data_IF_320243091382
#
_entry.id   IF_320243091382
#
_cell.length_a   1.000
_cell.length_b   1.000
_cell.length_c   1.000
_cell.angle_alpha   90.00
_cell.angle_beta   90.00
_cell.angle_gamma   90.00
#
_symmetry.space_group_name_H-M   'P 1'
#
loop_
_entity.id
_entity.type
_entity.pdbx_description
1 polymer ?
#
# COMPACT_ATOMS: atom_id res chain seq x y z
N UNK A 1 6.20 9.58 -7.92
CA UNK A 1 6.23 9.44 -6.08
C UNK A 1 5.09 8.80 -5.34
N UNK A 2 3.60 9.09 -6.20
CA UNK A 2 2.46 9.05 -5.36
C UNK A 2 2.39 9.63 -3.46
N UNK A 3 3.35 10.67 -3.60
CA UNK A 3 3.36 10.82 -2.14
C UNK A 3 2.23 12.07 -1.54
N UNK A 4 1.56 12.62 -2.30
CA UNK A 4 0.64 13.73 -1.69
C UNK A 4 -0.71 13.34 -2.09
N UNK A 5 -1.84 13.61 -0.88
CA UNK A 5 -3.28 13.03 -0.96
C UNK A 5 -3.64 14.36 -0.92
N UNK A 6 -5.32 14.52 -1.69
CA UNK A 6 -6.11 16.06 -1.72
C UNK A 6 -6.44 16.50 -0.59
N UNK A 7 -6.78 15.23 0.67
CA UNK A 7 -7.42 15.26 1.56
C UNK A 7 -6.11 15.45 2.94
N UNK A 8 -5.41 14.54 2.93
CA UNK A 8 -4.50 14.55 4.24
C UNK A 8 -3.33 15.09 4.13
N UNK A 9 -3.10 15.61 2.95
CA UNK A 9 -1.49 16.00 2.12
C UNK A 9 -0.34 15.37 1.84
N UNK A 10 0.59 15.82 2.73
CA UNK A 10 1.95 15.11 2.27
C UNK A 10 2.01 13.15 3.05
N UNK A 11 2.29 12.53 2.33
CA UNK A 11 2.36 11.13 2.66
C UNK A 11 3.55 11.08 3.29
N UNK A 12 4.47 11.52 4.43
CA UNK A 12 5.73 11.38 4.46
C UNK A 12 6.82 9.89 4.72
N UNK A 13 5.36 8.98 5.08
CA UNK A 13 5.73 8.08 4.77
C UNK A 13 6.58 7.06 3.61
N UNK A 14 5.91 8.10 2.17
CA UNK A 14 6.56 7.93 0.95
C UNK A 14 7.10 9.12 0.56
N UNK A 15 7.34 10.26 0.79
CA UNK A 15 7.64 10.85 0.50
C UNK A 15 9.57 10.99 0.86
N UNK A 16 9.49 10.76 2.40
CA UNK A 16 10.93 10.77 2.51
C UNK A 16 12.17 9.01 1.88
N UNK A 17 11.31 8.29 1.07
CA UNK A 17 12.12 7.35 0.33
C UNK A 17 13.01 7.97 -0.70
N UNK A 18 12.33 8.75 -1.10
CA UNK A 18 13.21 9.88 -2.26
C UNK A 18 14.17 10.56 -2.16
N UNK A 19 14.91 10.58 -0.49
CA UNK A 19 15.54 11.65 0.14
C UNK A 19 16.18 10.76 1.24
N UNK A 20 17.53 10.85 1.04
CA UNK A 20 18.71 10.41 2.26
C UNK A 20 19.16 12.12 2.92
N UNK A 21 19.54 11.90 4.44
CA UNK A 21 19.64 12.87 4.81
C UNK A 21 21.70 12.39 4.97
N UNK A 22 22.52 13.83 5.09
CA UNK A 22 23.81 13.11 5.99
C UNK A 22 23.70 12.35 6.63
N UNK A 23 24.76 11.22 7.12
CA UNK A 23 24.54 10.59 8.52
C UNK A 23 25.02 11.41 9.27
N UNK A 24 25.42 12.78 9.53
CA UNK A 24 25.63 13.69 10.56
C UNK A 24 24.80 14.51 11.01
N UNK A 25 23.22 14.31 9.77
CA UNK A 25 22.35 15.54 10.29
C UNK A 25 21.73 14.93 11.03
N UNK A 26 21.24 15.29 12.14
CA UNK A 26 20.37 14.42 13.33
C UNK A 26 18.73 15.82 13.49
N UNK A 27 19.09 16.25 12.58
CA UNK A 27 17.64 17.69 12.49
C UNK A 27 16.95 17.72 11.15
N UNK A 28 17.17 17.19 10.42
CA UNK A 28 16.43 16.71 9.29
C UNK A 28 15.07 16.87 9.40
N UNK A 29 14.41 16.21 10.52
CA UNK A 29 12.84 15.74 10.30
C UNK A 29 12.19 16.96 10.75
N UNK A 30 12.83 17.53 11.80
CA UNK A 30 12.38 18.57 12.57
C UNK A 30 12.23 19.87 11.67
N UNK A 31 13.43 19.87 10.94
CA UNK A 31 13.68 20.99 10.31
C UNK A 31 12.78 21.44 9.37
N UNK A 32 12.35 20.46 8.57
CA UNK A 32 11.33 19.30 7.14
C UNK A 32 10.02 20.19 7.94
N UNK A 33 9.62 19.20 8.87
CA UNK A 33 8.69 19.44 9.81
C UNK A 33 8.06 21.23 10.00
N UNK A 34 9.23 21.53 10.63
CA UNK A 34 8.87 23.13 10.42
C UNK A 34 8.58 23.63 9.48
N UNK A 35 9.04 23.50 8.36
CA UNK A 35 9.26 24.25 7.01
C UNK A 35 7.68 23.99 6.61
N UNK A 36 7.22 22.74 6.28
CA UNK A 36 5.79 22.16 6.46
C UNK A 36 4.97 23.15 7.39
N UNK A 37 5.23 22.92 8.72
CA UNK A 37 4.19 23.71 9.19
C UNK A 37 4.18 25.05 8.58
N UNK A 38 5.35 26.29 8.43
CA UNK A 38 5.14 27.36 8.33
C UNK A 38 4.86 28.15 6.68
N UNK A 39 5.51 27.21 5.62
CA UNK A 39 4.91 27.23 4.36
C UNK A 39 3.68 26.60 4.06
N UNK A 40 2.55 25.85 4.70
CA UNK A 40 1.45 25.70 4.51
C UNK A 40 0.82 26.25 5.41
N UNK A 41 0.95 27.08 6.35
CA UNK A 41 -0.02 28.05 7.31
C UNK A 41 -0.30 28.83 6.08
N UNK A 42 -1.66 29.19 6.16
CA UNK A 42 -2.50 30.04 5.81
C UNK A 42 -3.00 30.04 4.36
N UNK A 43 -2.08 28.98 3.87
CA UNK A 43 -2.97 28.27 2.33
C UNK A 43 -4.15 27.61 2.22
N UNK A 44 -5.27 27.77 1.64
CA UNK A 44 -6.16 27.20 1.52
C UNK A 44 -6.21 25.64 1.30
N UNK A 45 -7.13 25.14 1.90
CA UNK A 45 -7.09 23.27 1.79
C UNK A 45 -7.20 23.23 0.30
N UNK A 46 -8.01 23.80 -0.63
CA UNK A 46 -8.19 23.35 -1.89
C UNK A 46 -7.15 24.21 -2.79
N UNK A 47 -6.08 24.86 -2.15
CA UNK A 47 -4.99 24.91 -3.26
C UNK A 47 -3.98 24.13 -2.82
N UNK A 48 -4.29 22.63 -3.53
CA UNK A 48 -3.86 21.17 -3.45
C UNK A 48 -2.61 21.44 -4.37
N UNK A 49 -2.17 22.28 -5.28
CA UNK A 49 -0.94 21.92 -6.70
C UNK A 49 0.04 23.09 -5.48
N UNK A 50 -0.38 23.94 -5.10
CA UNK A 50 0.58 24.60 -4.18
C UNK A 50 0.92 24.32 -2.71
N UNK A 51 -0.08 24.01 -1.75
CA UNK A 51 0.72 22.74 -1.06
C UNK A 51 1.43 21.44 -1.37
N UNK A 52 1.47 20.99 -2.09
CA UNK A 52 1.96 20.06 -3.36
C UNK A 52 3.53 20.12 -2.84
N UNK A 53 3.18 21.16 -4.07
CA UNK A 53 4.78 22.28 -4.64
C UNK A 53 5.47 22.76 -3.14
N UNK A 54 4.92 23.04 -2.12
CA UNK A 54 5.57 23.49 -1.17
C UNK A 54 5.85 22.27 -0.24
N UNK A 55 5.26 21.11 0.02
CA UNK A 55 5.88 19.93 0.60
C UNK A 55 7.09 19.53 0.18
N UNK A 56 7.06 19.50 -1.27
CA UNK A 56 7.69 18.91 -2.11
C UNK A 56 9.39 20.22 -1.81
N UNK A 57 9.18 21.08 -2.02
CA UNK A 57 10.24 21.80 -1.97
C UNK A 57 10.83 21.91 0.09
N UNK A 58 9.61 21.73 0.95
CA UNK A 58 10.53 21.39 2.27
C UNK A 58 11.48 20.54 2.34
N UNK A 59 10.85 18.98 1.78
CA UNK A 59 11.55 17.79 1.80
C UNK A 59 13.12 18.09 1.24
N UNK A 60 12.99 18.63 -0.15
CA UNK A 60 13.94 18.80 -1.11
C UNK A 60 14.89 20.03 -0.32
N UNK A 61 14.50 21.16 0.13
CA UNK A 61 15.64 21.86 1.07
C UNK A 61 16.40 21.24 2.27
N UNK A 62 15.21 20.35 2.92
CA UNK A 62 15.87 20.23 4.38
C UNK A 62 15.87 19.18 4.63
N UNK A 63 15.03 17.74 4.29
CA UNK A 63 15.36 16.43 4.40
C UNK A 63 16.77 15.81 3.92
N UNK A 64 16.64 16.12 3.19
CA UNK A 64 18.41 15.66 2.57
C UNK A 64 18.58 15.34 0.95
N UNK A 65 19.60 14.80 0.46
CA UNK A 65 20.31 14.53 -1.16
C UNK A 65 19.13 13.54 -1.70
N UNK A 66 18.55 13.59 -3.09
CA UNK A 66 17.91 12.78 -3.68
C UNK A 66 18.32 11.19 -4.05
N UNK A 67 17.88 10.16 -3.71
CA UNK A 67 18.72 9.13 -3.80
C UNK A 67 18.31 8.75 -5.65
N UNK A 68 19.62 7.98 -5.96
CA UNK A 68 19.41 7.77 -7.23
C UNK A 68 18.75 6.68 -7.77
N UNK A 69 18.71 5.51 -7.14
CA UNK A 69 17.77 4.34 -7.20
C UNK A 69 16.54 4.23 -7.30
N UNK A 70 16.19 3.77 -8.29
CA UNK A 70 14.72 3.24 -8.17
C UNK A 70 13.65 2.70 -7.21
N UNK A 71 12.97 4.19 -6.65
CA UNK A 71 11.87 3.66 -5.41
C UNK A 71 10.62 2.91 -5.64
N UNK A 72 9.92 2.48 -4.79
CA UNK A 72 8.84 1.83 -5.09
C UNK A 72 8.00 3.00 -4.84
N UNK A 73 7.14 3.19 -6.13
CA UNK A 73 5.68 4.18 -6.23
C UNK A 73 4.56 3.02 -5.35
N UNK A 74 4.16 3.72 -4.74
CA UNK A 74 2.64 3.41 -4.23
C UNK A 74 1.51 3.47 -5.55
N UNK A 75 0.59 2.30 -5.57
CA UNK A 75 0.10 2.94 -6.63
C UNK A 75 -1.85 3.53 -6.24
N UNK A 76 -2.20 4.47 -6.65
CA UNK A 76 -3.46 4.97 -6.95
C UNK A 76 -4.63 3.88 -6.76
N UNK A 77 -5.45 4.46 -5.81
CA UNK A 77 -6.76 3.48 -5.64
C UNK A 77 -7.20 3.22 -6.57
N UNK A 78 -7.46 4.11 -7.77
CA UNK A 78 -8.14 3.56 -8.68
C UNK A 78 -7.24 2.70 -9.38
N UNK A 79 -5.69 2.97 -9.88
CA UNK A 79 -5.01 1.80 -10.57
C UNK A 79 -5.19 0.48 -9.82
N UNK A 80 -5.25 0.14 -8.04
CA UNK A 80 -5.30 -0.81 -7.16
C UNK A 80 -6.91 -1.38 -7.58
N UNK A 81 -7.92 -0.44 -7.89
CA UNK A 81 -9.35 -1.73 -8.20
C UNK A 81 -9.59 -1.83 -9.28
N UNK A 82 -8.58 -1.27 -10.58
CA UNK A 82 -8.36 -1.90 -12.15
C UNK A 82 -7.55 -2.94 -11.83
N UNK A 83 -6.70 -2.92 -10.55
CA UNK A 83 -5.25 -4.19 -10.82
C UNK A 83 -6.26 -5.56 -10.51
N UNK A 84 -6.95 -5.20 -9.09
CA UNK A 84 -7.84 -6.08 -8.49
C UNK A 84 -9.02 -6.70 -9.75
N UNK A 85 -9.60 -5.64 -10.16
CA UNK A 85 -10.77 -6.27 -11.27
C UNK A 85 -9.34 -7.69 -12.92
N UNK A 86 -8.41 -6.88 -12.97
CA UNK A 86 -7.76 -7.89 -14.04
C UNK A 86 -7.51 -9.18 -13.08
N UNK A 87 -7.08 -9.41 -11.59
CA UNK A 87 -7.20 -11.01 -11.16
C UNK A 87 -8.16 -11.19 -11.17
N UNK A 88 -9.81 -11.01 -10.95
CA UNK A 88 -10.65 -11.63 -11.46
C UNK A 88 -10.63 -12.89 -12.52
N UNK A 89 -10.53 -11.05 -13.69
CA UNK A 89 -10.15 -12.16 -14.64
C UNK A 89 -9.38 -12.56 -15.39
N UNK A 90 -8.36 -12.86 -14.94
CA UNK A 90 -6.95 -13.83 -14.85
C UNK A 90 -7.68 -15.56 -14.40
N UNK A 91 -8.12 -15.33 -13.06
CA UNK A 91 -8.81 -16.31 -12.22
C UNK A 91 -10.28 -17.00 -13.07
N UNK A 92 -10.66 -15.89 -13.60
CA UNK A 92 -12.11 -16.73 -14.37
C UNK A 92 -13.38 -16.22 -13.72
N UNK A 93 -12.96 -15.46 -12.53
CA UNK A 93 -13.95 -15.32 -11.54
C UNK A 93 -15.26 -15.18 -12.30
N UNK A 94 -16.40 -15.30 -11.55
CA UNK A 94 -17.66 -15.76 -12.18
C UNK A 94 -18.75 -14.45 -11.32
N UNK A 95 -19.49 -14.12 -11.67
CA UNK A 95 -20.81 -13.40 -10.92
C UNK A 95 -21.26 -13.50 -10.25
N UNK A 96 -21.61 -15.08 -10.30
CA UNK A 96 -21.91 -16.03 -9.09
C UNK A 96 -20.82 -16.29 -8.06
N UNK A 97 -19.72 -16.81 -7.68
CA UNK A 97 -18.81 -15.99 -6.90
C UNK A 97 -18.60 -15.04 -6.31
N UNK A 98 -18.84 -13.71 -7.64
CA UNK A 98 -18.81 -12.66 -7.14
C UNK A 98 -19.74 -12.20 -5.76
N UNK A 99 -22.01 -12.75 -6.07
CA UNK A 99 -22.34 -12.61 -5.55
C UNK A 99 -22.33 -13.43 -4.03
N UNK A 100 -21.73 -14.21 -3.91
CA UNK A 100 -21.10 -15.16 -2.56
C UNK A 100 -20.25 -14.54 -1.93
N UNK A 101 -19.03 -13.33 -2.55
CA UNK A 101 -18.27 -13.06 -1.80
C UNK A 101 -18.94 -11.77 -0.89
N UNK A 102 -20.13 -11.15 -1.42
CA UNK A 102 -20.35 -10.27 -1.06
C UNK A 102 -21.54 -10.57 0.36
N UNK A 103 -21.78 -11.77 0.32
CA UNK A 103 -22.60 -12.54 1.64
C UNK A 103 -21.82 -13.09 2.84
N UNK A 104 -20.17 -14.08 2.25
CA UNK A 104 -19.45 -14.56 2.98
C UNK A 104 -18.54 -13.28 3.50
N UNK A 105 -17.94 -13.29 4.71
CA UNK A 105 -16.06 -12.67 5.13
C UNK A 105 -16.00 -13.20 3.98
N UNK A 106 -15.80 -12.59 2.55
CA UNK A 106 -15.38 -12.53 1.49
C UNK A 106 -13.87 -12.65 1.68
N UNK A 107 -12.83 -12.15 2.44
CA UNK A 107 -11.19 -12.54 3.54
C UNK A 107 -11.52 -14.51 3.20
N UNK A 108 -12.64 -14.91 3.99
CA UNK A 108 -12.57 -16.78 3.92
C UNK A 108 -13.00 -17.57 2.78
N UNK A 109 -13.51 -16.73 1.73
CA UNK A 109 -13.38 -17.24 0.22
C UNK A 109 -12.57 -18.83 -0.05
N UNK A 110 -13.86 -19.75 -0.78
CA UNK A 110 -11.85 -20.52 -0.84
C UNK A 110 -11.53 -19.91 -1.54
N UNK A 111 -11.39 -18.97 -2.41
CA UNK A 111 -11.10 -18.46 -3.51
C UNK A 111 -10.18 -17.70 -3.25
N UNK A 112 -10.43 -16.76 -2.21
CA UNK A 112 -9.60 -15.51 -1.84
C UNK A 112 -8.16 -15.68 -1.89
N UNK A 113 -7.55 -16.88 -1.45
CA UNK A 113 -6.01 -17.13 -1.02
C UNK A 113 -5.20 -17.31 -2.55
N UNK A 114 -5.99 -17.68 -3.76
CA UNK A 114 -5.28 -17.33 -4.91
C UNK A 114 -5.64 -16.18 -5.48
N UNK A 115 -6.92 -15.54 -5.20
CA UNK A 115 -6.98 -14.40 -5.85
C UNK A 115 -5.42 -13.31 -5.09
N UNK A 116 -5.70 -13.46 -3.75
CA UNK A 116 -4.73 -12.52 -3.04
C UNK A 116 -3.20 -12.54 -3.34
N UNK A 117 -2.88 -13.99 -3.22
CA UNK A 117 -1.51 -13.91 -3.81
C UNK A 117 -0.98 -13.50 -5.20
N UNK A 118 -2.16 -13.72 -6.41
CA UNK A 118 -1.91 -13.26 -7.37
C UNK A 118 -1.71 -11.52 -7.61
N UNK A 119 -2.64 -10.90 -6.54
CA UNK A 119 -2.66 -9.56 -6.19
C UNK A 119 -1.59 -9.38 -6.09
N UNK A 120 -0.83 -9.54 -5.04
CA UNK A 120 0.28 -9.17 -3.71
C UNK A 120 1.61 -9.57 -4.70
N UNK A 121 1.83 -10.28 -5.95
CA UNK A 121 3.01 -10.90 -6.69
C UNK A 121 3.12 -9.78 -7.46
N UNK A 122 1.70 -9.41 -8.52
CA UNK A 122 1.79 -8.60 -9.81
C UNK A 122 1.79 -7.19 -9.03
N UNK A 123 1.53 -6.92 -8.15
CA UNK A 123 1.87 -5.40 -7.29
C UNK A 123 3.07 -5.45 -6.75
N UNK A 124 3.99 -6.30 -6.51
CA UNK A 124 5.53 -6.34 -6.23
C UNK A 124 5.04 -6.88 -4.52
N UNK A 125 4.15 -6.71 -4.04
CA UNK A 125 4.41 -6.62 -2.60
C UNK A 125 4.72 -7.93 -1.72
N UNK A 126 4.48 -9.10 -2.75
CA UNK A 126 5.17 -10.45 -2.67
C UNK A 126 6.38 -10.94 -3.74
N UNK A 127 7.08 -11.54 -2.73
CA UNK A 127 8.15 -12.42 -3.49
C UNK A 127 8.24 -13.78 -3.11
N UNK A 128 8.00 -15.12 -4.29
CA UNK A 128 7.60 -16.10 -3.79
C UNK A 128 9.29 -16.61 -3.02
N UNK A 129 11.07 -16.23 -3.03
CA UNK A 129 11.66 -16.18 -2.76
C UNK A 129 12.16 -15.42 -1.42
N UNK A 130 11.55 -14.44 -1.07
CA UNK A 130 11.76 -13.18 -0.06
C UNK A 130 10.46 -13.88 0.94
N UNK A 131 9.34 -13.89 0.68
CA UNK A 131 8.04 -13.29 1.30
C UNK A 131 7.32 -12.28 0.76
N UNK A 132 6.68 -11.64 1.98
CA UNK A 132 6.34 -10.16 1.82
C UNK A 132 6.78 -9.00 2.11
N UNK A 133 6.98 -8.11 0.88
CA UNK A 133 7.85 -6.78 1.16
C UNK A 133 6.99 -6.14 1.93
N UNK A 134 7.88 -5.90 3.43
CA UNK A 134 6.93 -4.81 4.54
C UNK A 134 7.55 -3.64 4.17
N UNK A 135 8.83 -3.37 3.79
CA UNK A 135 9.15 -2.12 2.94
C UNK A 135 7.92 -1.10 1.96
N UNK A 136 7.72 -2.47 0.91
CA UNK A 136 6.89 -1.63 -0.21
C UNK A 136 5.04 -1.93 0.21
N UNK A 137 4.83 -2.56 1.48
CA UNK A 137 3.73 -2.61 2.07
C UNK A 137 3.62 -1.50 3.02
N UNK A 138 4.49 -1.09 4.03
CA UNK A 138 4.28 0.33 4.40
C UNK A 138 4.67 1.25 3.42
N UNK A 139 4.73 1.56 2.56
CA UNK A 139 4.94 2.83 1.34
C UNK A 139 3.89 2.36 1.04
N UNK A 140 2.96 1.79 0.94
CA UNK A 140 1.33 1.79 0.22
C UNK A 140 0.52 1.67 1.33
N UNK A 141 0.45 1.50 2.56
CA UNK A 141 -0.37 2.12 3.86
C UNK A 141 -0.56 2.61 4.81
N UNK A 142 0.88 2.71 4.46
CA UNK A 142 1.77 4.69 6.04
C UNK A 142 1.89 3.95 7.35
N UNK A 143 1.45 2.40 7.61
CA UNK A 143 1.13 1.58 8.68
C UNK A 143 2.19 1.42 9.64
N UNK A 144 2.95 1.96 10.56
CA UNK A 144 4.59 1.69 10.88
C UNK A 144 4.15 -0.05 11.79
N UNK A 145 3.25 -0.42 12.34
CA UNK A 145 3.26 -1.86 12.38
C UNK A 145 3.30 -3.16 11.44
N UNK A 146 3.65 -2.76 10.37
CA UNK A 146 4.33 -3.20 9.04
C UNK A 146 5.60 -2.94 9.17
N UNK A 147 6.63 -2.38 9.80
CA UNK A 147 7.73 -2.30 10.05
C UNK A 147 8.26 -2.60 11.40
N UNK A 148 7.15 -3.39 11.80
CA UNK A 148 7.48 -3.58 13.71
C UNK A 148 8.23 -5.00 13.90
N UNK A 149 9.08 -5.74 14.64
CA UNK A 149 9.57 -6.95 14.43
C UNK A 149 8.60 -7.78 14.77
N UNK A 150 7.60 -7.50 15.66
CA UNK A 150 6.42 -8.61 16.06
C UNK A 150 5.87 -9.03 14.47
N UNK A 151 5.61 -8.21 13.81
CA UNK A 151 5.27 -8.65 11.82
C UNK A 151 6.28 -9.20 11.42
N UNK A 152 7.33 -9.02 11.69
CA UNK A 152 8.38 -9.62 10.95
C UNK A 152 8.38 -11.37 11.36
N UNK A 153 8.62 -11.34 12.85
CA UNK A 153 8.55 -12.62 13.70
C UNK A 153 7.27 -13.61 13.07
N UNK A 154 6.27 -12.81 13.51
CA UNK A 154 4.97 -13.50 12.84
C UNK A 154 5.26 -14.35 11.53
N UNK A 155 5.16 -13.65 10.49
CA UNK A 155 5.66 -13.45 9.29
C UNK A 155 6.85 -15.02 8.85
N UNK A 156 7.77 -14.88 9.84
CA UNK A 156 8.78 -15.76 10.02
C UNK A 156 8.25 -17.14 9.98
N UNK A 157 7.37 -17.27 11.39
CA UNK A 157 6.43 -18.49 11.77
C UNK A 157 5.85 -18.95 10.67
N UNK A 158 4.73 -18.01 10.05
CA UNK A 158 4.09 -18.68 9.07
C UNK A 158 4.77 -19.25 7.95
N UNK A 159 5.97 -18.88 7.88
CA UNK A 159 6.85 -19.33 6.98
C UNK A 159 7.65 -20.48 6.86
N UNK A 160 7.33 -20.87 8.19
CA UNK A 160 8.11 -22.39 9.09
C UNK A 160 7.01 -23.49 8.62
N UNK A 161 5.90 -22.49 8.89
CA UNK A 161 4.57 -23.95 8.84
C UNK A 161 3.91 -23.95 7.60
N UNK A 162 3.78 -23.26 6.63
CA UNK A 162 3.23 -23.08 5.13
C UNK A 162 4.32 -23.19 4.49
N UNK A 163 4.34 -23.75 3.36
CA UNK A 163 5.46 -23.70 2.55
C UNK A 163 5.61 -23.97 1.21
N UNK A 164 4.41 -23.88 0.57
CA UNK A 164 4.06 -23.62 -0.35
C UNK A 164 2.35 -22.30 -0.79
N UNK A 165 2.30 -21.79 -1.43
CA UNK A 165 1.80 -21.13 -2.52
C UNK A 165 0.02 -21.64 -3.12
N UNK A 166 -0.67 -20.66 -2.92
CA UNK A 166 -1.20 -19.70 -2.44
C UNK A 166 -0.86 -19.74 -0.75
N UNK A 167 -0.94 -20.39 -0.15
CA UNK A 167 -1.21 -21.07 1.31
C UNK A 167 -0.44 -20.00 1.82
N UNK A 168 1.02 -19.88 1.72
CA UNK A 168 1.79 -18.98 2.74
C UNK A 168 1.43 -17.47 2.70
N UNK A 169 1.55 -17.04 1.98
CA UNK A 169 1.32 -15.68 1.21
C UNK A 169 -0.02 -15.87 1.89
N UNK A 170 -0.86 -16.04 1.90
CA UNK A 170 -2.62 -15.84 2.66
C UNK A 170 -2.45 -15.63 3.61
N UNK A 171 -1.62 -16.96 4.54
CA UNK A 171 -1.61 -17.15 5.65
C UNK A 171 -0.84 -15.90 6.31
N UNK A 172 0.54 -15.25 5.93
CA UNK A 172 0.97 -14.19 6.43
C UNK A 172 -0.21 -13.01 6.50
N UNK A 173 -0.66 -13.27 5.66
CA UNK A 173 -1.80 -11.33 5.32
C UNK A 173 -2.68 -11.67 6.68
N UNK A 174 -3.29 -13.00 6.36
CA UNK A 174 -4.65 -13.53 7.43
C UNK A 174 -3.72 -13.05 9.08
N UNK A 175 -3.09 -13.61 9.20
CA UNK A 175 -2.14 -13.56 10.87
C UNK A 175 -1.54 -12.64 10.82
N UNK A 176 -0.85 -12.49 9.82
CA UNK A 176 -0.02 -11.00 10.57
C UNK A 176 0.00 -9.17 9.68
N UNK A 177 -0.83 -9.84 8.83
CA UNK A 177 -0.79 -8.30 7.94
C UNK A 177 -2.24 -7.49 8.48
N UNK A 178 -3.37 -7.99 8.62
CA UNK A 178 -4.95 -7.99 8.02
C UNK A 178 -4.95 -6.48 8.71
N UNK A 179 -4.25 -6.37 10.12
CA UNK A 179 -5.01 -5.05 10.84
C UNK A 179 -4.06 -4.08 10.42
N UNK A 180 -3.29 -4.27 9.25
CA UNK A 180 -2.64 -2.77 9.11
C UNK A 180 -2.73 -2.47 7.42
N UNK A 181 -3.47 -3.10 6.76
CA UNK A 181 -3.90 -3.29 5.50
C UNK A 181 -5.15 -3.23 5.00
N UNK A 182 -5.74 -2.10 4.10
CA UNK A 182 -7.02 -1.91 3.45
C UNK A 182 -7.54 -3.31 2.50
N UNK A 183 -7.11 -4.03 2.48
CA UNK A 183 -7.06 -5.06 1.51
C UNK A 183 -8.69 -5.71 1.39
N UNK A 184 -9.53 -5.54 2.37
CA UNK A 184 -10.98 -5.89 2.64
C UNK A 184 -11.84 -5.10 1.97
N UNK A 185 -11.39 -3.60 2.40
CA UNK A 185 -12.34 -2.61 1.82
C UNK A 185 -12.36 -2.40 0.05
N UNK A 186 -10.88 -2.71 -0.27
CA UNK A 186 -10.39 -2.58 -1.73
C UNK A 186 -11.15 -3.43 -2.56
N UNK A 187 -11.15 -5.21 -2.19
CA UNK A 187 -12.26 -6.49 -2.63
C UNK A 187 -13.58 -5.98 -2.11
N UNK A 188 -14.57 -5.72 -1.47
CA UNK A 188 -15.56 -4.98 -1.31
C UNK A 188 -16.16 -4.11 -2.29
N UNK A 189 -14.98 -3.12 -2.77
CA UNK A 189 -15.59 -2.15 -2.97
C UNK A 189 -15.42 -2.71 -4.72
N UNK A 190 -14.56 -3.68 -5.03
CA UNK A 190 -14.39 -3.76 -6.47
C UNK A 190 -15.04 -4.81 -6.81
N UNK A 191 -15.90 -5.93 -6.18
CA UNK A 191 -16.67 -6.59 -6.02
C UNK A 191 -18.22 -6.37 -6.32
N UNK A 192 -18.50 -4.79 -5.40
CA UNK A 192 -19.65 -4.04 -5.71
C UNK A 192 -20.14 -3.54 -7.15
N UNK A 193 -18.62 -2.88 -7.29
CA UNK A 193 -18.50 -2.26 -9.30
C UNK A 193 -18.68 -3.04 -9.79
N UNK A 194 -18.33 -4.47 -9.65
CA UNK A 194 -18.33 -5.70 -11.08
C UNK A 194 -19.83 -5.96 -11.22
N UNK A 195 -20.59 -6.02 -10.00
CA UNK A 195 -21.96 -6.80 -10.14
C UNK A 195 -22.82 -5.75 -10.14
N UNK A 196 -22.43 -3.92 -10.14
CA UNK A 196 -23.06 -2.58 -10.48
C UNK A 196 -23.11 -2.61 -11.55
N UNK A 197 -22.19 -3.21 -12.68
CA UNK A 197 -21.93 -2.76 -13.85
C UNK A 197 -22.38 -4.22 -14.57
N UNK A 198 -23.10 -4.02 -15.27
CA UNK A 198 -23.42 -5.07 -16.73
C UNK A 198 -22.32 -5.46 -17.61
N UNK A 199 -20.81 -4.81 -17.47
CA UNK A 199 -20.00 -5.10 -18.42
C UNK A 199 -19.03 -6.06 -17.56
N UNK A 200 -19.05 -6.94 -18.04
CA UNK A 200 -17.40 -8.13 -17.54
C UNK A 200 -16.58 -8.35 -18.75
N UNK A 201 -16.07 -7.14 -19.55
CA UNK A 201 -15.38 -7.08 -20.41
C UNK A 201 -14.62 -6.26 -19.82
#
# INVERSE_FOLDING_TARGET
MNAWDDETGVKDYVIRNYFKPADTDTVYESRTQDCLRVKLAGLDRCAVFDRAYRSFMCYYQNYGNIVQEAQFVPWYQVEREKHLREVFLIEGVTRAQLKEFQKSDALKAKEYPILYYIDVVRTAFYDPATGHNLGRLYTQFGNSGLLADDTRRCLDTVSQQYREEPARAYQGFDQCLRSYMTTEKLFQTVVAQVLASNVLC
#
